data_IF_178735598440
#
_entry.id   IF_178735598440
#
_cell.length_a   1.000
_cell.length_b   1.000
_cell.length_c   1.000
_cell.angle_alpha   90.00
_cell.angle_beta   90.00
_cell.angle_gamma   90.00
#
_symmetry.space_group_name_H-M   'P 1'
#
loop_
_entity.id
_entity.type
_entity.pdbx_description
1 polymer ?
#
# COMPACT_ATOMS: atom_id res chain seq x y z
N UNK A 1 -34.52 11.20 8.69
CA UNK A 1 -35.66 10.93 9.30
C UNK A 1 -35.92 9.50 10.15
N UNK A 2 -35.91 8.60 8.63
CA UNK A 2 -35.78 7.02 9.34
C UNK A 2 -35.15 6.20 9.81
N UNK A 3 -33.39 7.56 9.36
CA UNK A 3 -32.17 6.84 9.96
C UNK A 3 -31.86 7.33 11.64
N UNK A 4 -32.35 7.94 11.54
CA UNK A 4 -32.56 9.02 13.39
C UNK A 4 -33.08 8.74 14.31
N UNK A 5 -34.95 7.88 13.59
CA UNK A 5 -35.68 7.36 14.54
C UNK A 5 -35.30 5.97 14.75
N UNK A 6 -34.40 4.94 13.67
CA UNK A 6 -33.97 3.79 13.74
C UNK A 6 -32.73 3.50 15.05
N UNK A 7 -31.61 4.82 14.81
CA UNK A 7 -30.30 5.09 15.96
C UNK A 7 -30.86 5.25 17.32
N UNK A 8 -32.60 6.14 17.68
CA UNK A 8 -33.21 6.68 18.75
C UNK A 8 -33.93 5.27 19.23
N UNK A 9 -35.06 4.85 18.52
CA UNK A 9 -35.15 3.16 19.30
C UNK A 9 -33.94 2.02 19.55
N UNK A 10 -32.72 1.82 18.56
CA UNK A 10 -31.49 1.02 19.04
C UNK A 10 -31.08 1.70 20.05
N UNK A 11 -31.23 3.05 20.44
CA UNK A 11 -30.29 4.15 21.50
C UNK A 11 -31.07 3.89 22.85
N UNK A 12 -32.47 3.62 22.93
CA UNK A 12 -33.39 3.47 23.71
C UNK A 12 -33.72 1.53 24.35
N UNK A 13 -33.54 0.86 23.14
CA UNK A 13 -33.85 -0.65 23.34
C UNK A 13 -32.28 -0.97 24.31
N UNK A 14 -31.03 -0.44 24.09
CA UNK A 14 -29.86 -0.21 24.54
C UNK A 14 -29.80 -0.03 25.78
N UNK A 15 -30.67 1.27 26.23
CA UNK A 15 -29.83 2.19 27.76
C UNK A 15 -30.82 1.05 28.95
N UNK A 16 -31.16 -0.22 28.60
CA UNK A 16 -31.52 -1.39 30.05
C UNK A 16 -31.10 -2.35 29.99
N UNK A 17 -29.87 -2.66 29.13
CA UNK A 17 -28.52 -3.61 28.79
C UNK A 17 -27.62 -3.65 29.43
N UNK A 18 -26.83 -3.77 30.28
CA UNK A 18 -25.83 -3.56 30.91
C UNK A 18 -24.63 -4.15 30.33
N UNK A 19 -24.45 -5.58 29.46
CA UNK A 19 -23.98 -6.02 29.04
C UNK A 19 -24.14 -5.31 27.33
N UNK A 20 -24.74 -5.02 26.73
CA UNK A 20 -25.19 -4.50 25.45
C UNK A 20 -24.50 -3.09 26.16
N UNK A 21 -24.78 -2.06 26.87
CA UNK A 21 -23.60 -0.81 27.00
C UNK A 21 -22.07 -1.24 27.30
N UNK A 22 -21.37 -2.41 27.89
CA UNK A 22 -20.58 -2.37 28.10
C UNK A 22 -19.81 -3.31 26.43
N UNK A 23 -20.59 -3.85 25.75
CA UNK A 23 -19.81 -3.89 24.51
C UNK A 23 -20.16 -2.73 23.48
N UNK A 24 -20.76 -2.16 23.48
CA UNK A 24 -21.09 -0.45 22.51
C UNK A 24 -19.70 -0.04 23.23
N UNK A 25 -19.44 0.00 24.46
CA UNK A 25 -17.86 1.04 24.73
C UNK A 25 -16.91 0.24 24.26
N UNK A 26 -16.39 -1.02 24.29
CA UNK A 26 -15.44 -1.77 23.71
C UNK A 26 -15.41 -1.58 22.16
N UNK A 27 -16.52 -1.56 21.48
CA UNK A 27 -16.76 -1.51 20.04
C UNK A 27 -16.41 0.10 19.81
N UNK A 28 -16.49 0.92 20.53
CA UNK A 28 -15.96 2.08 20.42
C UNK A 28 -14.90 2.73 20.69
N UNK A 29 -14.39 1.64 21.65
CA UNK A 29 -12.67 2.07 21.72
C UNK A 29 -11.92 1.14 20.79
N UNK A 30 -11.99 0.07 20.35
CA UNK A 30 -11.96 -0.57 19.41
C UNK A 30 -11.72 0.45 17.97
N UNK A 31 -12.75 0.82 17.58
CA UNK A 31 -13.10 1.86 16.30
C UNK A 31 -12.18 2.88 16.60
N UNK A 32 -11.94 3.66 17.89
CA UNK A 32 -10.79 4.71 17.67
C UNK A 32 -9.42 4.29 17.72
N UNK A 33 -9.25 2.81 18.46
CA UNK A 33 -7.79 2.30 18.47
C UNK A 33 -7.58 2.19 16.62
N UNK A 34 -8.41 1.41 16.25
CA UNK A 34 -8.01 1.14 14.68
C UNK A 34 -7.92 2.50 13.57
N UNK A 35 -9.02 3.20 14.00
CA UNK A 35 -8.73 4.73 12.92
C UNK A 35 -7.30 5.19 13.60
N UNK A 36 -6.56 5.35 14.87
CA UNK A 36 -5.75 5.39 15.36
C UNK A 36 -4.36 4.74 14.38
N UNK A 37 -4.37 3.41 14.43
CA UNK A 37 -3.04 2.95 13.84
C UNK A 37 -3.15 3.10 12.43
N UNK A 38 -4.74 3.10 11.48
CA UNK A 38 -4.49 3.68 10.17
C UNK A 38 -3.81 5.26 10.16
N UNK A 39 -4.38 5.49 10.60
CA UNK A 39 -4.02 6.80 10.31
C UNK A 39 -2.01 7.32 10.67
N UNK A 40 -1.79 7.02 11.78
CA UNK A 40 -0.06 6.51 11.57
C UNK A 40 0.06 5.74 10.43
N UNK A 41 -0.15 4.42 9.97
CA UNK A 41 -0.21 4.40 8.97
C UNK A 41 0.28 4.82 7.66
N UNK A 42 -0.87 5.64 7.45
CA UNK A 42 -1.05 6.20 6.63
C UNK A 42 -0.33 7.48 6.73
N UNK A 43 0.21 7.97 7.35
CA UNK A 43 1.01 8.87 7.68
C UNK A 43 2.24 8.51 7.37
N UNK A 44 2.88 7.46 7.30
CA UNK A 44 4.16 6.23 7.19
C UNK A 44 4.27 6.51 5.69
N UNK A 45 3.22 6.07 5.24
CA UNK A 45 3.11 5.61 3.47
C UNK A 45 3.73 6.69 2.89
N UNK A 46 2.85 7.93 3.47
CA UNK A 46 2.86 9.46 2.79
C UNK A 46 4.74 10.03 2.65
N UNK A 47 5.45 9.54 4.29
CA UNK A 47 6.40 9.84 4.78
C UNK A 47 7.22 9.34 3.34
N UNK A 48 7.27 7.63 3.58
CA UNK A 48 8.44 6.89 2.74
C UNK A 48 7.84 7.24 1.41
N UNK A 49 6.95 7.96 0.67
CA UNK A 49 6.54 8.42 -0.79
C UNK A 49 7.26 9.63 -0.74
N UNK A 50 7.45 9.91 -0.13
CA UNK A 50 7.92 11.59 -0.28
C UNK A 50 9.66 11.26 -0.57
N UNK A 51 10.02 9.93 0.64
CA UNK A 51 11.57 9.53 1.06
C UNK A 51 11.75 9.13 -0.62
N UNK A 52 11.39 8.38 -1.11
CA UNK A 52 11.42 7.46 -2.59
C UNK A 52 11.83 8.45 -3.22
N UNK A 53 11.29 9.76 -3.84
CA UNK A 53 11.44 10.72 -4.46
C UNK A 53 10.79 10.69 -5.96
N UNK A 54 10.15 9.69 -6.39
CA UNK A 54 9.16 9.44 -7.63
C UNK A 54 8.44 10.03 -8.13
N UNK A 55 8.01 11.03 -7.32
CA UNK A 55 7.41 12.42 -7.50
C UNK A 55 7.47 13.67 -8.47
N UNK A 56 8.81 13.51 -8.70
CA UNK A 56 9.86 14.19 -9.19
C UNK A 56 9.99 14.03 -10.20
N UNK A 57 10.53 13.05 -10.98
CA UNK A 57 10.50 12.32 -12.11
C UNK A 57 9.32 11.68 -13.14
N UNK A 58 7.92 11.10 -12.34
CA UNK A 58 7.79 9.85 -13.03
C UNK A 58 6.24 10.22 -13.14
N UNK A 59 5.50 10.60 -11.97
CA UNK A 59 4.25 11.11 -11.99
C UNK A 59 4.07 11.74 -10.46
N UNK A 60 4.18 13.09 -10.65
CA UNK A 60 3.28 14.66 -9.71
C UNK A 60 1.96 14.41 -9.85
N UNK A 61 1.25 14.04 -10.63
CA UNK A 61 -0.20 13.84 -10.74
C UNK A 61 -0.92 12.21 -9.78
N UNK A 62 0.37 11.54 -9.91
CA UNK A 62 -0.13 10.52 -9.08
C UNK A 62 0.24 10.07 -8.09
N UNK A 63 0.62 11.15 -6.49
CA UNK A 63 0.93 11.10 -5.82
C UNK A 63 -0.49 10.05 -4.84
N UNK A 64 -1.20 9.45 -4.45
CA UNK A 64 -1.69 8.43 -4.40
C UNK A 64 -1.53 7.23 -3.24
N UNK A 65 -0.63 7.84 -2.39
CA UNK A 65 -0.51 6.85 -0.97
C UNK A 65 -1.70 6.39 -0.20
N UNK A 66 -2.86 7.16 -0.16
CA UNK A 66 -4.05 6.69 0.35
C UNK A 66 -4.51 5.85 -0.09
N UNK A 67 -4.56 6.02 -1.76
CA UNK A 67 -5.92 4.77 -2.49
C UNK A 67 -4.38 3.60 -2.75
N UNK A 68 -3.21 3.88 -2.28
CA UNK A 68 -2.18 2.80 -2.87
C UNK A 68 -2.53 1.33 -1.20
N UNK A 69 -2.49 2.47 -0.05
CA UNK A 69 -2.93 2.45 1.63
C UNK A 69 -4.13 1.63 2.16
N UNK A 70 -5.47 1.88 0.95
CA UNK A 70 -6.39 0.94 1.11
C UNK A 70 -6.43 0.05 0.58
N UNK A 71 -6.17 -0.44 -0.90
CA UNK A 71 -5.71 -1.70 -0.82
C UNK A 71 -5.20 -2.44 -0.12
N UNK A 72 -4.01 -2.52 0.63
CA UNK A 72 -3.41 -3.10 1.58
C UNK A 72 -4.16 -3.29 2.79
N UNK A 73 -5.00 -2.21 3.36
CA UNK A 73 -5.92 -2.28 4.44
C UNK A 73 -6.99 -3.22 4.18
N UNK A 74 -7.56 -3.34 3.23
CA UNK A 74 -8.89 -4.25 2.46
C UNK A 74 -8.08 -5.89 2.23
N UNK A 75 -7.06 -6.43 2.07
CA UNK A 75 -6.65 -7.47 2.00
C UNK A 75 -5.68 -7.64 3.35
N UNK A 76 -5.51 -7.14 4.18
CA UNK A 76 -5.24 -7.18 5.85
C UNK A 76 -5.58 -6.77 6.57
N UNK A 77 -7.12 -7.06 6.85
CA UNK A 77 -8.11 -6.30 8.06
C UNK A 77 -7.39 -6.19 8.91
N UNK A 78 -6.59 -7.27 9.68
CA UNK A 78 -6.53 -7.26 11.35
C UNK A 78 -5.73 -6.61 12.12
N UNK A 79 -5.69 -5.82 12.98
CA UNK A 79 -4.55 -5.03 13.05
C UNK A 79 -3.23 -5.00 13.45
N UNK A 80 -2.95 -6.16 13.86
CA UNK A 80 -1.78 -6.97 14.21
C UNK A 80 -0.97 -7.22 12.65
N UNK A 81 -1.06 -6.54 11.23
CA UNK A 81 -0.63 -6.82 10.56
C UNK A 81 0.00 -5.41 9.86
N UNK A 82 0.02 -4.63 10.69
CA UNK A 82 0.37 -3.03 10.70
C UNK A 82 1.91 -2.84 10.01
N UNK A 83 2.42 -3.71 9.89
CA UNK A 83 3.65 -3.12 8.95
C UNK A 83 3.27 -3.84 8.13
N UNK A 84 3.39 -5.50 8.02
CA UNK A 84 2.84 -5.70 6.40
C UNK A 84 1.70 -5.12 5.63
N UNK A 85 0.73 -4.31 6.15
CA UNK A 85 0.27 -3.31 5.14
C UNK A 85 0.98 -2.02 4.56
N UNK A 86 1.99 -1.90 5.62
CA UNK A 86 2.81 -0.83 4.72
C UNK A 86 3.79 -1.43 4.03
N UNK A 87 4.18 -2.56 4.09
CA UNK A 87 5.11 -3.04 3.31
C UNK A 87 4.56 -3.67 1.77
N UNK A 88 3.20 -3.79 2.15
CA UNK A 88 2.88 -4.27 0.55
C UNK A 88 1.67 -3.25 0.40
N UNK A 89 1.65 -2.11 0.90
CA UNK A 89 1.46 -0.84 0.09
C UNK A 89 2.35 -0.20 -0.73
N UNK A 90 3.87 -0.54 -0.87
CA UNK A 90 5.11 -0.32 -1.34
C UNK A 90 4.96 -1.46 -3.45
N UNK A 91 4.40 -2.26 -3.26
CA UNK A 91 4.37 -3.31 -4.81
C UNK A 91 3.12 -2.75 -5.18
N UNK A 92 2.07 -2.34 -4.45
CA UNK A 92 1.09 -2.01 -5.02
C UNK A 92 0.88 -0.61 -5.49
N UNK A 93 1.56 0.50 -4.97
CA UNK A 93 2.04 1.62 -5.58
C UNK A 93 2.75 1.22 -7.06
N UNK A 94 4.20 0.36 -7.24
CA UNK A 94 4.46 0.03 -8.02
C UNK A 94 3.72 -0.90 -9.41
N UNK A 95 2.56 -0.99 -9.13
CA UNK A 95 1.77 -1.75 -10.01
C UNK A 95 0.79 -0.73 -10.55
N UNK A 96 0.52 0.34 -10.02
CA UNK A 96 -0.23 1.65 -10.10
C UNK A 96 0.76 2.45 -11.38
N UNK A 97 1.84 2.09 -10.71
CA UNK A 97 2.70 3.29 -11.97
C UNK A 97 3.46 2.49 -13.11
N UNK A 98 3.25 1.24 -12.83
CA UNK A 98 3.25 0.06 -14.30
C UNK A 98 2.25 0.35 -14.97
N UNK A 99 0.74 0.35 -14.55
CA UNK A 99 -0.21 0.66 -14.99
C UNK A 99 -0.41 2.27 -15.94
N UNK A 100 0.14 3.19 -15.25
CA UNK A 100 0.26 4.55 -16.04
C UNK A 100 1.73 4.47 -16.84
N UNK A 101 2.71 3.96 -16.57
CA UNK A 101 3.76 3.61 -17.79
C UNK A 101 3.17 2.67 -18.87
N UNK A 102 2.50 2.10 -19.13
CA UNK A 102 1.56 1.05 -20.17
C UNK A 102 0.42 1.80 -21.04
N UNK A 103 -0.36 2.62 -19.87
CA UNK A 103 -1.41 3.37 -20.33
C UNK A 103 -1.73 4.34 -21.10
N UNK A 104 -0.86 5.20 -20.44
CA UNK A 104 -0.07 7.07 -20.31
C UNK A 104 0.55 7.59 -21.00
N UNK A 105 2.03 6.60 -20.55
CA UNK A 105 3.27 7.23 -21.02
C UNK A 105 4.34 6.46 -22.03
N UNK A 106 4.11 5.07 -21.90
CA UNK A 106 4.95 4.80 -22.71
C UNK A 106 4.87 4.28 -24.22
N UNK A 107 5.39 4.22 -24.61
CA UNK A 107 5.69 4.49 -26.65
C UNK A 107 6.07 3.01 -26.29
N UNK A 108 5.27 2.57 -27.65
CA UNK A 108 5.59 0.91 -27.85
C UNK A 108 6.86 0.34 -28.45
N UNK A 109 7.58 1.13 -28.70
CA UNK A 109 9.15 0.70 -28.48
C UNK A 109 9.87 0.62 -27.11
N UNK A 110 9.50 1.76 -26.37
CA UNK A 110 10.18 1.73 -25.24
C UNK A 110 9.31 0.87 -24.14
N UNK A 111 8.05 0.44 -24.23
CA UNK A 111 7.50 -0.47 -23.36
C UNK A 111 7.71 -2.24 -24.17
N UNK A 112 8.14 -2.15 -24.83
CA UNK A 112 8.91 -3.60 -25.79
C UNK A 112 10.24 -3.66 -24.84
N UNK A 113 11.37 -2.76 -24.83
CA UNK A 113 12.26 -2.55 -23.74
C UNK A 113 12.26 -3.13 -22.36
N UNK A 114 10.76 -2.27 -22.16
CA UNK A 114 10.57 -2.52 -20.72
C UNK A 114 10.21 -3.98 -20.40
N UNK A 115 9.50 -4.79 -21.41
CA UNK A 115 9.42 -6.09 -20.86
C UNK A 115 10.53 -6.94 -21.53
N UNK A 116 11.59 -6.64 -21.83
CA UNK A 116 13.06 -7.79 -22.18
C UNK A 116 14.06 -7.30 -21.14
N UNK A 117 14.11 -6.00 -20.03
CA UNK A 117 14.86 -5.63 -19.68
C UNK A 117 15.99 -6.69 -18.87
N UNK A 118 16.14 -8.01 -18.62
CA UNK A 118 16.63 -9.15 -18.21
C UNK A 118 17.86 -9.12 -19.19
N UNK A 119 18.16 -8.00 -20.11
CA UNK A 119 19.19 -8.65 -21.17
C UNK A 119 20.14 -7.79 -21.86
N UNK A 120 19.96 -6.38 -20.65
CA UNK A 120 20.97 -5.13 -21.71
C UNK A 120 20.24 -3.70 -22.32
N UNK A 121 18.91 -3.86 -21.71
CA UNK A 121 18.32 -2.96 -22.11
C UNK A 121 17.83 -1.87 -21.70
N UNK A 122 18.21 -1.51 -19.92
CA UNK A 122 18.17 -0.91 -19.02
C UNK A 122 18.57 0.67 -19.60
N UNK A 123 19.75 0.47 -20.33
CA UNK A 123 20.46 1.93 -20.52
C UNK A 123 19.58 2.60 -21.85
N UNK A 124 19.20 1.39 -23.17
CA UNK A 124 18.35 2.01 -23.76
C UNK A 124 16.52 2.60 -23.23
N UNK A 125 16.72 2.47 -22.58
CA UNK A 125 15.35 3.26 -21.60
C UNK A 125 15.12 4.47 -21.63
N UNK A 126 14.21 5.40 -21.30
CA UNK A 126 13.87 7.00 -20.99
C UNK A 126 14.34 7.15 -19.34
N UNK A 127 14.55 7.80 -18.93
CA UNK A 127 14.88 8.12 -17.30
C UNK A 127 14.13 7.93 -16.87
N UNK A 128 12.88 7.91 -17.09
CA UNK A 128 11.29 7.53 -16.00
C UNK A 128 11.46 6.40 -15.43
N UNK A 129 11.19 5.87 -16.71
CA UNK A 129 11.51 4.07 -16.43
C UNK A 129 13.02 3.54 -15.93
N UNK A 130 13.79 3.90 -15.66
CA UNK A 130 14.92 3.52 -15.20
C UNK A 130 15.12 3.77 -13.64
N UNK A 131 14.76 4.97 -13.15
CA UNK A 131 13.86 5.97 -11.66
C UNK A 131 12.78 4.41 -11.62
N UNK A 132 12.10 3.98 -12.52
CA UNK A 132 11.21 3.24 -11.92
C UNK A 132 12.09 1.95 -11.29
N UNK A 133 12.64 1.48 -12.59
CA UNK A 133 13.55 0.53 -11.66
C UNK A 133 14.33 0.40 -10.41
N UNK A 134 15.01 1.14 -10.56
CA UNK A 134 15.87 1.64 -9.31
C UNK A 134 15.15 1.97 -7.87
N UNK A 135 13.45 2.18 -8.35
CA UNK A 135 13.03 2.29 -6.92
C UNK A 135 12.06 0.41 -6.31
N UNK A 136 11.88 0.00 -8.24
CA UNK A 136 11.71 -1.70 -7.61
C UNK A 136 12.48 -2.38 -6.75
N UNK A 137 14.09 -2.45 -7.28
CA UNK A 137 15.13 -2.97 -6.78
C UNK A 137 14.73 -2.81 -5.09
N UNK A 138 14.99 -1.37 -4.63
CA UNK A 138 14.66 -0.57 -3.60
C UNK A 138 13.69 -1.50 -2.50
N UNK A 139 12.65 -1.22 -3.21
CA UNK A 139 11.72 -1.86 -2.63
C UNK A 139 11.95 -3.05 -2.50
N UNK A 140 12.37 -3.85 -3.33
CA UNK A 140 12.44 -5.59 -3.12
C UNK A 140 13.64 -5.72 -2.51
N UNK A 141 14.74 -5.44 -2.41
CA UNK A 141 15.49 -5.53 -1.50
C UNK A 141 15.18 -5.16 0.51
N UNK A 142 14.30 -3.72 -0.21
CA UNK A 142 13.99 -3.51 1.56
C UNK A 142 13.09 -4.80 2.55
N UNK A 143 12.09 -4.83 1.20
CA UNK A 143 11.32 -6.05 1.76
C UNK A 143 11.50 -7.32 2.23
N UNK A 144 12.94 -7.78 1.31
CA UNK A 144 14.10 -9.34 1.07
C UNK A 144 14.83 -9.41 2.46
N UNK A 145 14.92 -7.76 2.79
CA UNK A 145 16.17 -7.66 4.12
C UNK A 145 15.02 -7.92 5.24
N UNK A 146 14.20 -7.72 5.18
CA UNK A 146 12.60 -7.66 6.45
C UNK A 146 12.63 -9.26 6.43
N UNK A 147 12.39 -9.77 5.53
CA UNK A 147 12.09 -11.41 5.31
C UNK A 147 13.07 -12.01 6.11
N UNK A 148 14.31 -11.91 5.51
CA UNK A 148 15.47 -12.37 6.12
C UNK A 148 15.48 -12.33 7.35
N UNK A 149 15.32 -11.44 8.21
CA UNK A 149 15.19 -10.62 9.57
C UNK A 149 14.83 -11.62 10.13
N UNK A 150 13.22 -11.71 10.02
CA UNK A 150 12.09 -12.25 10.55
C UNK A 150 12.05 -13.24 10.88
N UNK A 151 12.34 -14.21 9.26
CA UNK A 151 12.24 -15.46 9.39
C UNK A 151 13.16 -16.98 8.88
N UNK A 152 14.84 -15.64 8.51
CA UNK A 152 16.18 -16.58 8.08
C UNK A 152 15.75 -17.10 6.42
N UNK A 153 14.97 -16.33 5.88
CA UNK A 153 14.93 -16.83 4.52
C UNK A 153 14.98 -16.21 3.85
N UNK A 154 16.05 -15.75 2.79
CA UNK A 154 16.15 -15.05 1.28
C UNK A 154 15.10 -15.69 0.55
N UNK A 155 14.23 -14.56 0.32
CA UNK A 155 13.01 -14.54 -1.15
C UNK A 155 13.72 -13.76 -1.99
N UNK A 156 15.40 -13.18 -2.19
CA UNK A 156 15.32 -12.53 -3.52
C UNK A 156 14.60 -13.10 -4.59
N UNK A 157 15.40 -14.44 -4.79
CA UNK A 157 15.43 -15.36 -6.01
C UNK A 157 13.83 -15.30 -6.47
N UNK A 158 12.93 -15.55 -5.52
CA UNK A 158 11.23 -15.47 -5.59
C UNK A 158 10.86 -14.25 -5.93
N UNK A 159 11.18 -12.89 -5.49
CA UNK A 159 10.71 -12.18 -5.20
C UNK A 159 11.45 -11.23 -7.14
N UNK A 160 12.40 -11.55 -6.98
CA UNK A 160 12.83 -11.63 -8.63
C UNK A 160 12.20 -12.27 -9.81
N UNK A 161 12.09 -13.23 -9.55
CA UNK A 161 10.79 -14.25 -10.81
C UNK A 161 9.32 -13.38 -10.59
N UNK A 162 8.91 -12.64 -9.67
CA UNK A 162 7.76 -12.08 -9.68
C UNK A 162 8.06 -10.97 -10.76
N UNK A 163 8.76 -10.27 -10.58
CA UNK A 163 9.36 -9.26 -11.38
C UNK A 163 9.18 -9.35 -12.80
N UNK A 164 9.49 -10.15 -13.44
CA UNK A 164 10.01 -10.68 -14.66
C UNK A 164 8.62 -11.17 -15.36
#
# INVERSE_FOLDING_TARGET
MLKSLIREEISQAFKYNEWLQSLLRVAECDSIMLKSLIREEISQAFKWWRELGLDKELMKERNQPLKWHTWSLEILQEPCFSEQRLDLTKPISLVYIIDDIFDVYGELDELTIFTQVDHEGLEKLPRYMKVFFEALDTITMEISMKICKSHGLNPTDSLRKSAN
#
